data_IF_632267170869
#
_entry.id   IF_632267170869
#
_cell.length_a   1.000
_cell.length_b   1.000
_cell.length_c   1.000
_cell.angle_alpha   90.00
_cell.angle_beta   90.00
_cell.angle_gamma   90.00
#
_symmetry.space_group_name_H-M   'P 1'
#
loop_
_entity.id
_entity.type
_entity.pdbx_description
1 polymer ?
#
# COMPACT_ATOMS: atom_id res chain seq x y z
N UNK A 1 11.15 46.72 32.02
CA UNK A 1 9.81 46.37 30.99
C UNK A 1 10.51 46.30 29.81
N UNK A 2 10.21 44.95 29.46
CA UNK A 2 10.92 44.87 27.84
C UNK A 2 9.28 44.60 27.00
N UNK A 3 9.07 45.12 26.22
CA UNK A 3 7.81 44.94 25.12
C UNK A 3 8.11 43.59 24.22
N UNK A 4 7.30 42.58 24.24
CA UNK A 4 7.28 41.39 23.57
C UNK A 4 6.82 41.82 22.19
N UNK A 5 7.44 41.63 20.73
CA UNK A 5 6.64 42.15 19.89
C UNK A 5 5.93 40.72 19.58
N UNK A 6 4.89 40.46 19.16
CA UNK A 6 4.26 39.59 18.14
C UNK A 6 4.92 39.56 16.91
N UNK A 7 5.14 38.80 16.32
CA UNK A 7 5.11 38.61 15.13
C UNK A 7 3.68 37.92 14.40
N UNK A 8 3.53 38.68 13.45
CA UNK A 8 1.99 38.12 12.95
C UNK A 8 2.66 37.24 11.69
N UNK A 9 2.54 35.83 11.36
CA UNK A 9 3.02 34.97 10.37
C UNK A 9 2.26 35.89 9.16
N UNK A 10 3.17 36.75 7.88
CA UNK A 10 2.60 36.65 7.01
C UNK A 10 2.26 35.49 5.89
N UNK A 11 1.59 35.74 4.98
CA UNK A 11 0.71 34.65 4.42
C UNK A 11 1.92 34.58 2.94
N UNK A 12 2.86 34.45 2.82
CA UNK A 12 3.46 34.83 1.19
C UNK A 12 4.65 33.81 1.45
N UNK A 13 5.19 32.99 2.35
CA UNK A 13 6.21 31.92 2.07
C UNK A 13 5.59 30.56 1.73
N UNK A 14 6.61 30.93 0.56
CA UNK A 14 6.46 29.21 -0.49
C UNK A 14 6.92 28.13 0.94
N UNK A 15 6.07 26.86 0.90
CA UNK A 15 6.88 26.03 1.60
C UNK A 15 7.69 24.84 1.01
N UNK A 16 9.10 24.54 1.89
CA UNK A 16 10.14 23.41 1.40
C UNK A 16 9.51 22.34 1.50
N UNK A 17 10.07 21.99 -0.13
CA UNK A 17 9.60 20.39 0.09
C UNK A 17 10.67 19.33 0.36
N UNK A 18 11.90 20.14 1.06
CA UNK A 18 12.55 18.94 1.51
C UNK A 18 12.40 18.73 2.98
N UNK A 19 12.78 17.42 3.63
CA UNK A 19 11.92 17.09 4.86
C UNK A 19 13.29 16.59 4.95
N UNK A 20 14.59 16.81 6.12
CA UNK A 20 15.63 16.24 7.42
C UNK A 20 15.01 14.87 7.96
N UNK A 21 15.96 13.64 7.75
CA UNK A 21 15.77 12.61 8.80
C UNK A 21 15.78 13.22 10.29
N UNK A 22 14.94 12.59 11.35
CA UNK A 22 15.35 12.93 12.61
C UNK A 22 14.94 11.51 13.46
N UNK A 23 15.58 11.36 14.32
CA UNK A 23 15.59 10.02 14.92
C UNK A 23 14.52 10.08 16.36
N UNK A 24 13.55 11.04 16.14
CA UNK A 24 12.33 11.11 16.90
C UNK A 24 11.45 10.45 16.20
N UNK A 25 10.33 10.00 16.67
CA UNK A 25 9.02 8.89 16.51
C UNK A 25 8.16 10.30 15.17
N UNK A 26 7.62 10.30 13.89
CA UNK A 26 7.30 10.97 12.95
C UNK A 26 6.64 11.95 13.48
N UNK A 27 6.67 13.36 13.66
CA UNK A 27 6.04 14.55 14.09
C UNK A 27 5.14 14.68 12.99
N UNK A 28 4.25 15.64 12.73
CA UNK A 28 3.63 15.73 12.18
C UNK A 28 4.61 16.63 11.38
N UNK A 29 4.17 16.71 9.66
CA UNK A 29 5.09 17.48 9.16
C UNK A 29 4.61 19.65 9.83
N UNK A 30 3.75 19.38 10.11
CA UNK A 30 3.37 20.92 11.05
C UNK A 30 3.19 20.60 12.64
N UNK A 31 4.01 21.39 13.25
CA UNK A 31 3.58 20.68 14.88
C UNK A 31 1.91 20.79 15.45
N UNK A 32 1.74 22.50 14.71
CA UNK A 32 0.34 22.68 15.13
C UNK A 32 -0.34 22.50 14.09
N UNK A 33 -0.99 21.34 12.88
CA UNK A 33 -1.76 21.67 11.95
C UNK A 33 -3.29 21.80 11.94
N UNK A 34 -3.93 22.62 11.11
CA UNK A 34 -5.38 22.68 11.73
C UNK A 34 -5.76 21.86 11.84
N UNK A 35 -6.99 21.47 12.63
CA UNK A 35 -8.08 20.55 12.73
C UNK A 35 -8.69 19.24 11.79
N UNK A 36 -8.01 18.25 11.76
CA UNK A 36 -8.37 17.45 10.75
C UNK A 36 -9.43 16.88 10.57
N UNK A 37 -10.19 16.65 11.96
CA UNK A 37 -11.83 15.85 11.93
C UNK A 37 -12.68 17.11 11.77
N UNK A 38 -12.37 18.46 12.13
CA UNK A 38 -13.10 19.65 11.99
C UNK A 38 -13.30 19.90 10.54
N UNK A 39 -12.72 19.99 10.11
CA UNK A 39 -11.58 20.12 8.14
C UNK A 39 -12.42 18.81 8.00
N UNK A 40 -12.93 17.66 7.91
CA UNK A 40 -13.72 16.76 7.21
C UNK A 40 -15.27 17.25 7.70
N UNK A 41 -15.78 17.39 8.55
CA UNK A 41 -16.94 18.13 8.60
C UNK A 41 -17.67 18.96 7.88
N UNK A 42 -16.50 19.98 7.94
CA UNK A 42 -17.04 20.99 7.19
C UNK A 42 -16.99 20.85 5.80
N UNK A 43 -16.33 20.13 5.11
CA UNK A 43 -16.01 19.74 3.98
C UNK A 43 -17.68 19.03 3.62
N UNK A 44 -18.55 18.63 4.39
CA UNK A 44 -19.84 18.21 4.70
C UNK A 44 -19.60 16.68 4.79
N UNK A 45 -18.43 15.79 5.31
CA UNK A 45 -18.14 14.68 5.90
C UNK A 45 -18.74 14.45 6.90
N UNK A 46 -18.67 13.29 7.24
CA UNK A 46 -19.06 12.19 8.81
C UNK A 46 -17.67 12.27 9.78
N UNK A 47 -18.19 13.00 10.68
CA UNK A 47 -16.89 12.00 12.02
C UNK A 47 -17.76 11.97 12.91
N UNK A 48 -17.96 10.49 13.57
CA UNK A 48 -18.88 10.15 15.16
C UNK A 48 -18.09 10.85 15.72
N UNK A 49 -19.00 11.65 16.62
CA UNK A 49 -18.16 12.21 18.18
C UNK A 49 -16.94 11.37 19.11
N UNK A 50 -17.59 9.80 19.19
CA UNK A 50 -16.78 9.24 19.71
C UNK A 50 -15.27 9.35 19.45
N UNK A 51 -15.02 9.39 17.89
CA UNK A 51 -13.75 9.32 17.51
C UNK A 51 -12.80 10.49 17.80
N UNK A 52 -11.66 10.38 17.85
CA UNK A 52 -10.43 11.02 18.12
C UNK A 52 -9.12 10.87 17.64
N UNK A 53 -8.29 11.73 17.43
CA UNK A 53 -7.18 11.27 17.23
C UNK A 53 -6.31 11.46 18.41
N UNK A 54 -5.80 10.28 18.49
CA UNK A 54 -4.49 9.99 19.75
C UNK A 54 -3.14 10.19 19.17
N UNK A 55 -2.03 10.03 19.63
CA UNK A 55 -0.81 9.39 19.49
C UNK A 55 -0.24 8.65 20.60
N UNK A 56 -0.13 7.57 20.36
CA UNK A 56 0.46 6.31 20.86
C UNK A 56 1.82 6.19 21.03
N UNK A 57 2.90 5.67 21.68
CA UNK A 57 4.45 5.03 21.52
C UNK A 57 4.61 4.11 20.60
N UNK A 58 3.76 3.43 20.70
CA UNK A 58 4.09 1.71 19.40
C UNK A 58 3.45 2.33 17.63
N UNK A 59 2.89 3.01 17.78
CA UNK A 59 2.53 3.28 16.46
C UNK A 59 2.17 4.63 15.76
N UNK A 60 2.68 5.24 16.37
CA UNK A 60 2.44 7.18 16.59
C UNK A 60 1.19 7.44 16.44
N UNK A 61 0.50 8.25 15.39
CA UNK A 61 -0.76 9.10 15.50
C UNK A 61 -1.71 7.46 15.12
N UNK A 62 -3.02 7.67 15.50
CA UNK A 62 -3.70 6.71 15.38
C UNK A 62 -5.52 7.24 16.12
N UNK A 63 -6.57 6.79 15.53
CA UNK A 63 -7.68 6.88 16.01
C UNK A 63 -8.50 5.76 17.21
N UNK A 64 -8.93 7.13 17.88
CA UNK A 64 -9.15 5.77 18.95
C UNK A 64 -11.01 5.95 19.34
N UNK A 65 -11.68 5.03 19.96
CA UNK A 65 -13.10 5.42 20.21
C UNK A 65 -13.01 6.46 22.05
N UNK A 66 -13.65 7.53 22.16
CA UNK A 66 -13.63 8.30 23.50
C UNK A 66 -14.73 7.60 24.43
N UNK A 67 -15.65 6.64 23.99
CA UNK A 67 -16.47 5.99 24.08
C UNK A 67 -17.02 5.15 23.65
N UNK A 68 -18.12 3.93 24.05
CA UNK A 68 -18.31 3.11 22.92
C UNK A 68 -19.12 3.72 21.85
N UNK A 69 -18.65 2.40 20.75
CA UNK A 69 -19.35 2.50 19.28
C UNK A 69 -20.20 1.32 19.40
N UNK A 70 -21.15 1.29 18.90
CA UNK A 70 -21.85 0.03 18.44
C UNK A 70 -21.42 -0.28 16.95
N UNK A 71 -21.70 -1.94 16.82
CA UNK A 71 -21.46 -2.41 15.30
C UNK A 71 -22.50 -2.27 14.46
N UNK A 72 -21.53 -1.59 13.59
CA UNK A 72 -22.69 -0.77 12.28
C UNK A 72 -22.46 0.40 12.24
N UNK A 73 -21.76 1.49 12.54
CA UNK A 73 -21.88 2.51 13.10
C UNK A 73 -21.45 3.20 12.32
N UNK A 74 -21.59 4.22 11.52
CA UNK A 74 -20.61 4.97 10.50
C UNK A 74 -19.63 5.64 11.51
N UNK A 75 -18.44 5.83 11.23
CA UNK A 75 -17.24 5.97 12.02
C UNK A 75 -16.71 7.63 11.26
N UNK A 76 -16.51 7.28 9.90
CA UNK A 76 -16.05 8.29 9.03
C UNK A 76 -16.44 8.27 7.99
N UNK A 77 -17.32 9.38 6.96
CA UNK A 77 -17.95 9.39 5.80
C UNK A 77 -17.03 10.69 4.72
N UNK A 78 -16.40 10.28 4.06
CA UNK A 78 -15.85 11.02 2.89
C UNK A 78 -16.57 11.37 1.96
N UNK A 79 -16.73 12.76 1.77
CA UNK A 79 -17.56 13.07 0.54
C UNK A 79 -16.48 12.97 -0.69
N UNK A 80 -17.10 13.39 -2.19
CA UNK A 80 -16.64 12.70 -3.29
C UNK A 80 -15.28 13.89 -3.61
N UNK A 81 -15.10 14.81 -3.25
CA UNK A 81 -14.24 15.50 -3.61
C UNK A 81 -12.69 15.79 -2.11
N UNK A 82 -13.34 15.17 -1.55
CA UNK A 82 -12.28 15.18 -0.21
C UNK A 82 -11.31 13.93 -0.40
N UNK A 83 -11.40 12.68 -0.83
CA UNK A 83 -10.29 12.07 -1.31
C UNK A 83 -9.13 12.62 -2.32
N UNK A 84 -8.02 12.19 -1.68
CA UNK A 84 -6.24 13.03 -2.47
C UNK A 84 -6.54 11.84 -3.67
N UNK A 85 -6.85 11.89 -5.04
CA UNK A 85 -6.73 11.08 -6.35
C UNK A 85 -5.63 11.91 -7.54
N UNK A 86 -5.19 11.37 -8.33
CA UNK A 86 -4.58 11.72 -9.24
C UNK A 86 -5.59 11.69 -10.98
N UNK A 87 -6.22 12.82 -10.88
CA UNK A 87 -7.30 13.16 -12.01
C UNK A 87 -6.18 13.74 -13.14
N UNK A 88 -5.61 12.67 -14.40
CA UNK A 88 -5.86 13.26 -15.93
C UNK A 88 -6.81 14.21 -15.87
N UNK A 89 -6.80 15.61 -15.59
CA UNK A 89 -7.50 16.62 -16.03
C UNK A 89 -6.82 16.80 -17.20
N UNK A 90 -7.63 17.25 -18.24
CA UNK A 90 -6.80 17.01 -19.93
C UNK A 90 -7.05 18.77 -19.90
N UNK A 91 -6.09 19.46 -18.98
CA UNK A 91 -5.62 20.75 -18.71
C UNK A 91 -4.14 20.89 -19.44
N UNK A 92 -4.33 22.19 -19.90
CA UNK A 92 -3.14 23.21 -20.13
C UNK A 92 -1.88 23.11 -19.21
N UNK A 93 -0.84 23.19 -19.29
CA UNK A 93 0.56 24.02 -18.72
C UNK A 93 0.46 22.82 -17.54
N UNK A 94 0.42 23.12 -16.26
CA UNK A 94 1.15 22.22 -15.17
C UNK A 94 0.31 21.07 -15.02
N UNK A 95 -0.51 20.28 -15.99
CA UNK A 95 -1.51 19.05 -15.69
C UNK A 95 -0.58 18.91 -16.34
N UNK A 96 -0.08 18.63 -18.23
CA UNK A 96 0.37 18.18 -19.11
C UNK A 96 1.87 17.32 -18.37
N UNK A 97 2.61 18.39 -17.73
CA UNK A 97 3.88 18.38 -16.88
C UNK A 97 3.77 17.03 -16.14
N UNK A 98 2.71 17.47 -15.10
CA UNK A 98 2.31 16.00 -14.20
C UNK A 98 2.34 14.96 -14.73
N UNK A 99 1.11 14.79 -16.07
CA UNK A 99 1.09 13.82 -16.64
C UNK A 99 2.18 12.74 -17.04
N UNK A 100 3.02 13.83 -17.72
CA UNK A 100 3.88 13.60 -18.89
C UNK A 100 4.89 12.63 -17.76
N UNK A 101 5.59 13.54 -16.61
CA UNK A 101 6.75 12.77 -15.61
C UNK A 101 5.59 11.05 -15.15
N UNK A 102 4.10 11.66 -14.46
CA UNK A 102 3.56 10.25 -14.34
C UNK A 102 3.66 8.79 -15.06
N UNK A 103 3.45 9.35 -16.58
CA UNK A 103 3.97 7.99 -17.30
C UNK A 103 5.51 7.74 -17.57
N UNK A 104 6.35 8.86 -16.71
CA UNK A 104 7.66 8.07 -16.70
C UNK A 104 8.08 6.81 -15.43
N UNK A 105 6.98 6.74 -14.67
CA UNK A 105 6.97 6.14 -13.53
C UNK A 105 6.97 4.29 -13.61
N UNK A 106 7.33 3.92 -13.48
CA UNK A 106 7.52 2.38 -13.41
C UNK A 106 6.13 1.76 -12.81
N UNK A 107 5.00 0.47 -13.70
CA UNK A 107 3.86 0.13 -12.63
C UNK A 107 4.35 0.23 -11.17
N UNK A 108 5.34 -0.46 -11.10
CA UNK A 108 5.43 -1.32 -9.48
C UNK A 108 5.64 -0.40 -8.15
N UNK A 109 6.15 0.92 -8.85
CA UNK A 109 6.16 2.00 -8.25
C UNK A 109 5.51 3.22 -8.86
N UNK A 110 3.39 2.27 -8.39
CA UNK A 110 2.26 3.83 -8.84
C UNK A 110 2.06 4.32 -7.27
N UNK A 111 3.18 4.07 -6.43
CA UNK A 111 2.58 5.10 -5.45
C UNK A 111 3.43 6.63 -5.78
N UNK A 112 4.66 6.48 -6.47
CA UNK A 112 4.96 7.73 -6.90
C UNK A 112 4.34 8.89 -7.70
N UNK A 113 3.51 7.77 -8.71
CA UNK A 113 2.44 8.64 -9.68
C UNK A 113 1.62 9.68 -8.95
N UNK A 114 0.56 8.66 -7.60
CA UNK A 114 0.19 9.75 -6.89
C UNK A 114 0.96 10.92 -5.69
N UNK A 115 2.00 10.57 -5.68
CA UNK A 115 2.88 11.33 -4.79
C UNK A 115 3.49 12.48 -5.70
N UNK A 116 3.29 12.55 -7.11
CA UNK A 116 3.61 14.03 -7.78
C UNK A 116 2.68 14.91 -7.41
N UNK A 117 1.47 14.24 -7.46
CA UNK A 117 0.07 15.06 -6.67
C UNK A 117 0.26 15.56 -5.72
N UNK A 118 0.83 14.51 -4.65
CA UNK A 118 0.97 15.26 -3.34
C UNK A 118 1.73 16.22 -3.17
N UNK A 119 2.73 16.14 -4.13
CA UNK A 119 4.11 17.06 -3.77
C UNK A 119 3.38 18.35 -4.34
N UNK A 120 2.72 18.39 -5.56
CA UNK A 120 1.85 19.52 -6.19
C UNK A 120 1.14 20.33 -5.48
N UNK A 121 -0.32 19.61 -4.34
CA UNK A 121 -0.43 19.85 -3.28
C UNK A 121 0.20 21.03 -2.24
N UNK A 122 1.23 19.78 -1.80
CA UNK A 122 2.49 20.41 -1.06
C UNK A 122 2.83 21.79 -1.26
N UNK A 123 3.56 21.60 -2.46
CA UNK A 123 3.79 23.18 -2.94
C UNK A 123 2.85 24.40 -2.93
N UNK A 124 1.88 23.94 -3.55
CA UNK A 124 0.51 24.74 -3.64
C UNK A 124 -0.02 25.61 -2.78
N UNK A 125 0.13 27.30 -2.50
CA UNK A 125 0.00 28.12 -1.88
C UNK A 125 -2.02 28.21 -1.88
N UNK A 126 -2.31 27.78 -0.66
CA UNK A 126 -3.95 27.70 -0.59
C UNK A 126 -4.27 26.79 -1.07
N UNK A 127 -3.60 25.27 -1.44
CA UNK A 127 -3.91 23.93 -1.46
C UNK A 127 -5.08 23.58 -0.73
N UNK A 128 -6.61 23.22 -1.18
CA UNK A 128 -7.65 22.75 -0.90
C UNK A 128 -7.12 21.41 0.27
N UNK A 129 -6.10 20.45 0.05
CA UNK A 129 -6.22 19.38 1.07
C UNK A 129 -4.76 19.73 1.93
N UNK A 130 -4.34 21.12 2.32
CA UNK A 130 -2.86 21.88 3.11
C UNK A 130 -3.77 21.18 4.77
N UNK A 131 -4.96 21.36 5.03
CA UNK A 131 -5.23 20.99 6.46
C UNK A 131 -4.89 19.22 6.51
N UNK A 132 -4.93 18.09 5.60
CA UNK A 132 -4.95 17.35 5.37
C UNK A 132 -3.52 16.50 5.17
N UNK A 133 -2.32 16.88 4.33
CA UNK A 133 -1.13 17.23 4.19
C UNK A 133 -0.26 17.67 4.89
N UNK A 134 -0.74 19.07 6.12
CA UNK A 134 -0.07 19.54 7.37
C UNK A 134 -0.33 18.15 8.35
N UNK A 135 -0.68 17.24 8.44
CA UNK A 135 -1.05 16.44 9.47
C UNK A 135 -0.64 15.27 9.08
N UNK A 136 -0.13 15.10 7.89
CA UNK A 136 0.96 13.98 7.65
C UNK A 136 2.42 13.57 8.11
N UNK A 137 2.86 12.36 8.26
CA UNK A 137 4.39 12.64 8.56
C UNK A 137 4.83 13.00 8.36
N UNK A 138 5.75 13.89 8.99
CA UNK A 138 7.01 14.46 8.45
C UNK A 138 8.20 13.49 7.89
N UNK A 139 8.33 12.63 8.54
CA UNK A 139 9.22 11.18 7.93
C UNK A 139 8.51 9.95 7.98
N UNK A 140 9.13 9.12 7.81
CA UNK A 140 8.73 7.80 7.90
C UNK A 140 10.10 6.59 8.17
N UNK A 141 9.53 5.30 8.50
CA UNK A 141 10.39 4.39 9.23
C UNK A 141 11.06 3.58 7.98
N UNK A 142 10.61 4.24 6.49
CA UNK A 142 11.06 2.95 5.86
C UNK A 142 12.14 3.10 5.34
N UNK A 143 12.88 1.85 4.87
CA UNK A 143 14.03 1.52 4.56
C UNK A 143 15.40 2.62 3.71
N UNK A 144 14.33 3.39 2.93
CA UNK A 144 14.82 4.55 2.31
C UNK A 144 15.50 5.78 2.62
N UNK A 145 15.08 5.64 4.06
CA UNK A 145 15.55 6.73 4.97
C UNK A 145 16.47 6.41 5.64
N UNK A 146 17.26 5.32 5.90
CA UNK A 146 17.79 4.43 6.78
C UNK A 146 19.24 5.02 6.79
N UNK A 147 20.11 5.29 7.74
CA UNK A 147 21.69 5.25 7.52
C UNK A 147 22.39 4.35 7.03
N UNK A 148 23.53 4.34 6.82
CA UNK A 148 24.05 3.62 5.94
C UNK A 148 24.41 2.08 7.10
N UNK A 149 24.37 2.34 7.83
CA UNK A 149 24.88 1.35 8.90
C UNK A 149 23.34 0.46 9.35
N UNK A 150 21.97 1.26 9.40
CA UNK A 150 21.22 0.14 9.40
C UNK A 150 20.63 -0.44 8.29
N UNK A 151 21.11 -0.05 7.17
CA UNK A 151 20.72 -0.60 5.88
C UNK A 151 21.23 -1.84 5.86
N UNK A 152 22.67 -1.95 6.16
CA UNK A 152 23.72 -3.06 6.40
C UNK A 152 23.26 -4.20 7.31
N UNK A 153 22.68 -3.51 8.50
CA UNK A 153 21.94 -4.41 9.51
C UNK A 153 20.78 -5.47 9.29
N UNK A 154 20.06 -4.71 8.49
CA UNK A 154 19.08 -5.67 7.62
C UNK A 154 19.31 -7.30 7.29
N UNK A 155 20.74 -7.13 6.60
CA UNK A 155 21.58 -8.53 6.59
C UNK A 155 20.47 -9.77 5.43
N UNK A 156 19.43 -9.25 4.42
CA UNK A 156 18.73 -9.66 4.02
C UNK A 156 18.52 -9.29 2.59
N UNK A 157 19.41 -9.77 1.80
CA UNK A 157 19.74 -9.70 0.29
C UNK A 157 18.13 -9.17 -0.44
N UNK A 158 17.39 -9.78 -0.79
CA UNK A 158 16.54 -9.41 -1.11
C UNK A 158 15.29 -8.55 -0.73
N UNK A 159 15.45 -7.67 0.50
CA UNK A 159 15.25 -6.77 0.67
C UNK A 159 16.15 -5.70 0.37
N UNK A 160 17.23 -5.47 0.60
CA UNK A 160 18.46 -4.49 0.27
C UNK A 160 18.34 -4.51 -1.37
N UNK A 161 18.39 -5.61 -2.02
CA UNK A 161 18.00 -5.06 -3.16
C UNK A 161 16.89 -4.30 -3.93
N UNK A 162 15.57 -4.66 -3.16
CA UNK A 162 14.51 -3.32 -3.43
C UNK A 162 14.45 -2.11 -2.74
N UNK A 163 15.31 -2.14 -2.05
CA UNK A 163 15.98 -0.72 -1.24
C UNK A 163 16.70 0.82 -2.83
N UNK A 164 17.81 -0.49 -2.66
CA UNK A 164 18.41 0.13 -3.88
C UNK A 164 17.67 0.69 -4.90
N UNK A 165 17.12 -0.60 -5.38
CA UNK A 165 16.23 0.03 -6.88
C UNK A 165 15.07 1.36 -6.45
N UNK A 166 14.84 1.87 -5.59
CA UNK A 166 13.61 2.38 -5.13
C UNK A 166 14.89 3.95 -4.83
N UNK A 167 15.63 3.81 -4.23
CA UNK A 167 17.11 4.84 -4.15
C UNK A 167 17.44 5.15 -5.25
N UNK A 168 17.81 4.36 -6.63
CA UNK A 168 18.38 4.60 -7.65
C UNK A 168 17.44 5.07 -8.77
N UNK A 169 16.03 4.87 -8.34
CA UNK A 169 15.28 4.95 -9.54
C UNK A 169 14.96 6.90 -8.59
N UNK A 170 14.90 6.96 -7.38
CA UNK A 170 14.43 8.65 -7.11
C UNK A 170 15.59 9.57 -7.76
N UNK A 171 16.93 9.14 -7.15
CA UNK A 171 17.74 10.07 -8.01
C UNK A 171 17.61 10.39 -9.28
N UNK A 172 17.81 9.03 -10.36
CA UNK A 172 17.41 9.45 -11.79
C UNK A 172 16.29 9.83 -11.90
N UNK A 173 15.16 9.90 -11.10
CA UNK A 173 13.90 10.58 -11.13
C UNK A 173 14.00 12.39 -11.09
N UNK A 174 15.03 12.64 -10.34
CA UNK A 174 15.17 13.76 -9.64
C UNK A 174 15.64 14.53 -11.01
N UNK A 175 16.77 14.11 -12.12
CA UNK A 175 17.05 14.15 -13.55
C UNK A 175 15.61 15.16 -13.79
N UNK A 176 14.89 13.64 -14.01
CA UNK A 176 13.60 13.83 -15.32
C UNK A 176 12.83 14.89 -14.71
N UNK A 177 12.55 15.37 -13.51
CA UNK A 177 11.99 16.41 -12.77
C UNK A 177 12.34 17.42 -13.49
N UNK A 178 13.67 17.51 -13.19
CA UNK A 178 14.39 18.80 -13.18
C UNK A 178 14.73 19.30 -14.66
N UNK A 179 14.63 18.17 -15.41
CA UNK A 179 14.53 18.16 -16.80
C UNK A 179 13.37 18.90 -17.27
N UNK A 180 12.46 18.16 -17.40
CA UNK A 180 10.85 18.35 -17.32
C UNK A 180 10.97 19.80 -16.86
N UNK A 181 11.44 20.39 -15.90
CA UNK A 181 11.12 21.83 -15.04
C UNK A 181 11.17 22.95 -15.73
N UNK A 182 13.28 22.58 -16.39
CA UNK A 182 14.21 23.54 -16.27
C UNK A 182 13.33 24.73 -17.58
N UNK A 183 12.56 24.82 -18.74
CA UNK A 183 12.21 25.95 -19.56
C UNK A 183 10.78 25.81 -18.96
N UNK A 184 10.03 25.77 -17.91
CA UNK A 184 8.43 26.05 -17.78
C UNK A 184 8.41 27.67 -17.00
N UNK A 185 7.49 28.21 -17.84
CA UNK A 185 7.01 29.57 -16.57
C UNK A 185 6.47 29.14 -15.60
N UNK A 186 7.10 29.99 -14.54
CA UNK A 186 6.47 30.11 -13.27
C UNK A 186 4.53 29.43 -13.22
N UNK A 187 3.70 30.06 -14.35
CA UNK A 187 1.94 29.42 -14.09
C UNK A 187 2.19 28.31 -14.62
N UNK A 188 3.26 27.83 -15.36
CA UNK A 188 3.02 25.83 -15.98
C UNK A 188 3.53 25.60 -14.63
N UNK A 189 4.75 25.77 -13.96
CA UNK A 189 5.59 25.07 -12.98
C UNK A 189 4.71 24.39 -12.04
N UNK A 190 4.43 22.80 -11.87
CA UNK A 190 3.22 22.07 -11.26
C UNK A 190 3.52 21.76 -10.03
N UNK A 191 5.15 22.74 -9.37
CA UNK A 191 5.63 22.82 -8.12
C UNK A 191 5.88 24.09 -7.27
N UNK A 192 4.93 25.23 -8.58
CA UNK A 192 5.32 26.48 -7.97
C UNK A 192 6.95 27.27 -7.76
N UNK A 193 7.47 26.48 -9.23
CA UNK A 193 8.82 27.12 -9.09
C UNK A 193 9.71 26.52 -8.05
N UNK A 194 9.27 25.36 -7.20
CA UNK A 194 10.52 25.20 -6.27
C UNK A 194 11.03 24.06 -6.96
N UNK A 195 12.09 23.54 -6.32
CA UNK A 195 13.14 22.24 -6.68
C UNK A 195 12.10 20.91 -6.61
N UNK A 196 12.52 20.45 -6.94
CA UNK A 196 12.53 19.05 -6.40
C UNK A 196 13.58 17.79 -6.37
N UNK A 197 14.09 17.25 -5.26
CA UNK A 197 14.65 16.44 -5.23
C UNK A 197 14.25 15.08 -4.99
N UNK A 198 15.50 14.30 -4.48
CA UNK A 198 14.91 12.81 -4.60
C UNK A 198 14.64 12.56 -3.01
N UNK A 199 14.68 13.50 -1.78
CA UNK A 199 14.14 13.11 -0.74
C UNK A 199 13.31 13.82 -0.74
N UNK A 200 12.31 14.77 -1.41
CA UNK A 200 10.99 15.30 -1.36
C UNK A 200 9.93 14.10 -2.37
N UNK A 201 10.59 13.67 -3.40
CA UNK A 201 10.27 12.33 -3.59
C UNK A 201 10.50 11.33 -2.98
N UNK A 202 11.22 10.78 -2.14
CA UNK A 202 10.94 9.83 -1.16
C UNK A 202 9.88 9.89 -0.25
N UNK A 203 9.39 11.30 0.51
CA UNK A 203 8.82 11.46 1.49
C UNK A 203 7.37 11.21 0.15
N UNK A 204 6.92 11.91 -0.35
CA UNK A 204 6.08 11.31 -1.31
C UNK A 204 5.33 10.11 -1.55
N UNK A 205 6.74 9.80 -1.95
CA UNK A 205 6.61 7.75 -2.67
C UNK A 205 6.00 7.16 -1.06
N UNK A 206 6.65 7.71 -0.48
CA UNK A 206 5.96 6.82 1.06
C UNK A 206 5.32 7.54 1.82
N UNK A 207 4.97 8.28 1.94
CA UNK A 207 3.24 9.11 1.90
C UNK A 207 2.32 8.23 1.48
N UNK A 208 2.84 8.21 0.22
CA UNK A 208 1.53 7.15 -0.59
C UNK A 208 1.50 5.81 -0.36
N UNK A 209 2.46 5.66 -0.38
CA UNK A 209 2.39 4.05 -0.12
C UNK A 209 2.35 3.34 1.20
N UNK A 210 2.51 4.15 2.31
CA UNK A 210 1.64 3.92 3.39
C UNK A 210 0.32 4.17 4.18
N UNK A 211 -0.65 4.50 2.83
CA UNK A 211 -1.89 5.55 3.15
C UNK A 211 -2.57 5.38 1.98
N UNK A 212 -2.06 5.42 1.26
CA UNK A 212 -3.36 5.58 -0.43
C UNK A 212 -3.82 4.08 -0.10
N UNK A 213 -5.37 3.91 -0.52
CA UNK A 213 -6.12 2.90 -0.69
C UNK A 213 -6.39 2.84 -2.17
N UNK A 214 -6.85 1.73 -3.22
CA UNK A 214 -6.86 1.48 -3.91
C UNK A 214 -8.30 1.00 -3.91
N UNK A 215 -9.24 2.18 -4.80
CA UNK A 215 -10.95 1.89 -4.69
C UNK A 215 -11.44 1.53 -6.02
N UNK A 216 -12.60 1.21 -6.18
CA UNK A 216 -12.89 0.68 -7.33
C UNK A 216 -13.31 2.27 -8.04
N UNK A 217 -13.41 2.18 -9.12
CA UNK A 217 -13.24 3.24 -10.17
C UNK A 217 -14.56 3.11 -10.94
N UNK A 218 -14.44 3.21 -12.64
CA UNK A 218 -15.87 3.12 -12.98
C UNK A 218 -15.72 1.97 -13.55
N UNK A 219 -16.99 0.83 -14.16
CA UNK A 219 -17.08 -0.24 -14.24
C UNK A 219 -16.57 -0.12 -15.87
N UNK A 220 -15.64 -1.01 -16.09
CA UNK A 220 -15.10 -1.24 -17.23
C UNK A 220 -16.38 -2.09 -18.35
N UNK A 221 -15.88 -1.47 -19.48
CA UNK A 221 -16.78 -3.09 -20.86
C UNK A 221 -17.23 -4.58 -20.59
N UNK A 222 -16.16 -5.09 -19.65
CA UNK A 222 -15.91 -6.43 -19.69
C UNK A 222 -16.82 -6.38 -18.12
N UNK A 223 -17.02 -5.76 -17.25
CA UNK A 223 -17.65 -5.77 -16.39
C UNK A 223 -17.35 -5.78 -14.95
N UNK A 224 -15.59 -5.42 -14.85
CA UNK A 224 -14.33 -5.35 -14.18
C UNK A 224 -14.78 -3.65 -13.65
N UNK A 225 -14.04 -3.17 -12.19
CA UNK A 225 -14.10 -2.27 -12.22
C UNK A 225 -12.35 -1.32 -12.14
N UNK A 226 -12.11 -0.06 -12.71
CA UNK A 226 -10.83 0.21 -12.72
C UNK A 226 -10.02 0.51 -11.25
N UNK A 227 -9.31 -0.10 -10.70
CA UNK A 227 -8.79 0.67 -9.78
C UNK A 227 -8.33 1.86 -9.63
N UNK A 228 -8.54 2.64 -8.72
CA UNK A 228 -7.70 3.91 -8.87
C UNK A 228 -7.31 4.25 -6.90
N UNK A 229 -6.10 5.00 -7.01
CA UNK A 229 -5.48 5.14 -5.73
C UNK A 229 -5.59 6.05 -5.33
N UNK A 230 -5.93 6.30 -4.11
CA UNK A 230 -6.62 7.60 -3.37
C UNK A 230 -6.13 7.68 -1.74
N UNK A 231 -5.19 8.75 -1.65
CA UNK A 231 -5.23 9.16 -0.21
C UNK A 231 -6.57 9.31 0.47
N UNK A 232 -6.75 8.85 1.58
CA UNK A 232 -8.30 9.30 1.99
C UNK A 232 -8.37 10.09 3.70
N UNK A 233 -8.19 11.28 3.48
CA UNK A 233 -7.98 12.02 4.75
C UNK A 233 -8.72 11.49 5.89
N UNK A 234 -7.94 11.83 7.00
CA UNK A 234 -8.66 11.12 8.57
C UNK A 234 -8.88 9.53 8.31
N UNK A 235 -9.09 8.69 7.62
CA UNK A 235 -9.34 7.18 7.94
C UNK A 235 -7.82 6.53 7.35
N UNK A 236 -6.81 7.35 6.73
CA UNK A 236 -5.66 6.50 6.50
C UNK A 236 -5.16 7.18 7.72
N UNK A 237 -5.86 7.80 8.85
CA UNK A 237 -4.94 7.34 10.32
C UNK A 237 -5.78 6.60 11.28
N UNK A 238 -6.40 5.23 10.68
CA UNK A 238 -6.52 3.91 10.83
C UNK A 238 -5.34 2.85 11.02
N UNK A 239 -4.65 2.48 12.27
CA UNK A 239 -3.72 1.34 12.10
C UNK A 239 -4.32 0.21 11.64
N UNK A 240 -2.70 -0.37 11.27
CA UNK A 240 -3.02 -2.03 11.05
C UNK A 240 -3.42 -2.94 11.87
N UNK A 241 -4.35 -3.97 11.92
CA UNK A 241 -4.57 -4.96 12.43
C UNK A 241 -5.19 -6.56 11.19
N UNK A 242 -4.30 -7.37 11.79
CA UNK A 242 -5.18 -8.80 11.08
C UNK A 242 -6.27 -9.11 11.51
N UNK A 243 -7.13 -8.59 12.91
CA UNK A 243 -8.24 -8.54 13.44
C UNK A 243 -8.90 -7.20 13.33
N UNK A 244 -9.44 -6.48 12.37
CA UNK A 244 -10.01 -5.14 12.56
C UNK A 244 -10.91 -5.25 12.87
N UNK A 245 -11.33 -4.04 13.44
CA UNK A 245 -12.62 -3.63 14.20
C UNK A 245 -13.43 -2.49 13.32
N UNK A 246 -13.09 -2.03 12.17
CA UNK A 246 -13.78 -1.14 10.87
C UNK A 246 -12.81 -1.90 9.77
N UNK A 247 -14.02 -1.30 8.95
CA UNK A 247 -14.23 -1.76 7.51
C UNK A 247 -14.51 -0.61 6.47
N UNK A 248 -13.81 -0.65 5.33
CA UNK A 248 -13.91 0.94 4.44
C UNK A 248 -15.10 0.31 3.69
N UNK A 249 -16.44 1.09 3.10
CA UNK A 249 -16.97 0.69 2.60
C UNK A 249 -17.10 1.81 1.47
N UNK A 250 -17.40 1.17 0.04
CA UNK A 250 -17.43 2.40 -0.84
C UNK A 250 -19.13 2.31 -1.47
N UNK A 251 -19.83 3.43 -0.86
CA UNK A 251 -21.20 3.82 -1.90
C UNK A 251 -21.45 4.55 -3.16
N UNK A 252 -22.15 4.00 -3.99
CA UNK A 252 -21.86 4.70 -5.13
C UNK A 252 -24.06 4.33 -5.45
N UNK A 253 -24.77 5.57 -4.93
CA UNK A 253 -26.15 5.47 -5.52
C UNK A 253 -26.21 5.48 -6.97
N UNK A 254 -27.46 4.51 -6.86
CA UNK A 254 -28.19 4.35 -8.21
C UNK A 254 -28.34 5.45 -8.80
N UNK A 255 -28.05 6.55 -9.50
CA UNK A 255 -28.74 7.34 -10.30
C UNK A 255 -27.64 8.63 -10.02
N UNK A 256 -26.59 8.95 -8.94
CA UNK A 256 -26.20 10.15 -8.66
C UNK A 256 -24.15 8.93 -8.72
N UNK A 257 -23.52 9.77 -9.97
CA UNK A 257 -22.16 9.62 -9.95
C UNK A 257 -21.29 10.07 -8.34
N UNK A 258 -21.92 10.54 -7.42
CA UNK A 258 -20.71 10.76 -6.31
C UNK A 258 -20.81 9.54 -5.47
N UNK A 259 -19.28 9.48 -5.55
CA UNK A 259 -18.59 8.15 -4.61
C UNK A 259 -18.56 8.81 -3.47
N UNK A 260 -19.06 7.86 -2.23
CA UNK A 260 -19.17 7.97 -0.75
C UNK A 260 -17.89 6.84 -0.33
N UNK A 261 -16.81 7.32 0.01
CA UNK A 261 -16.33 6.40 1.06
C UNK A 261 -16.49 6.33 2.44
N UNK A 262 -17.23 5.44 3.29
CA UNK A 262 -17.23 5.29 4.97
C UNK A 262 -16.16 4.45 5.51
N UNK A 263 -15.86 4.69 6.45
CA UNK A 263 -15.26 3.40 7.71
C UNK A 263 -16.53 3.27 8.41
N UNK A 264 -16.90 1.73 8.70
CA UNK A 264 -17.90 1.12 9.69
C UNK A 264 -17.70 0.43 10.61
N UNK A 265 -18.47 0.42 11.90
CA UNK A 265 -17.37 -0.20 12.77
C UNK A 265 -18.20 -2.11 12.32
N UNK A 266 -17.28 -3.03 12.31
CA UNK A 266 -17.69 -4.16 11.96
C UNK A 266 -18.04 -5.04 13.37
N UNK A 267 -17.46 -4.41 14.77
CA UNK A 267 -17.59 -5.52 15.67
C UNK A 267 -18.25 -4.11 16.58
N UNK A 268 -18.51 -3.95 18.42
CA UNK A 268 -18.42 -2.68 19.21
C UNK A 268 -16.78 -2.88 19.06
N UNK A 269 -17.15 -1.35 19.54
CA UNK A 269 -15.59 -0.39 20.22
C UNK A 269 -15.92 0.10 21.03
N UNK A 270 -15.04 -0.54 22.38
CA UNK A 270 -14.55 -0.14 23.24
C UNK A 270 -14.38 1.47 23.81
N UNK A 271 -13.86 1.67 24.37
CA UNK A 271 -13.97 3.75 25.19
C UNK A 271 -12.38 2.77 25.27
N UNK A 272 -11.49 3.97 24.59
CA UNK A 272 -10.16 3.82 24.20
C UNK A 272 -9.40 2.74 23.58
N UNK A 273 -10.35 2.00 22.80
CA UNK A 273 -9.54 1.24 22.33
C UNK A 273 -9.74 1.67 20.83
N UNK A 274 -8.42 1.60 20.01
CA UNK A 274 -7.95 1.89 18.58
C UNK A 274 -8.90 1.41 17.62
N UNK A 275 -9.10 2.53 16.62
CA UNK A 275 -10.15 2.13 15.42
C UNK A 275 -8.84 1.22 14.58
N UNK A 276 -9.08 0.46 13.77
CA UNK A 276 -8.23 -0.46 13.28
C UNK A 276 -8.88 -1.24 12.22
N UNK A 277 -7.29 -0.83 10.50
CA UNK A 277 -8.28 -1.21 9.51
C UNK A 277 -7.18 -2.74 9.00
N UNK A 278 -7.80 -3.84 8.52
CA UNK A 278 -6.45 -4.34 7.53
C UNK A 278 -6.00 -4.03 6.58
N UNK A 279 -4.85 -3.81 6.71
CA UNK A 279 -4.14 -3.15 5.36
C UNK A 279 -3.93 -4.23 4.63
N UNK A 280 -4.27 -5.43 4.86
CA UNK A 280 -4.42 -6.76 3.87
C UNK A 280 -3.34 -8.17 4.19
N UNK A 281 -3.25 -8.86 3.77
CA UNK A 281 -2.97 -9.98 4.32
C UNK A 281 -1.27 -10.31 3.36
N UNK A 282 -0.22 -9.19 4.14
CA UNK A 282 0.86 -8.73 3.45
C UNK A 282 2.14 -9.33 5.04
N UNK A 283 3.08 -9.99 3.25
CA UNK A 283 4.63 -10.20 4.21
C UNK A 283 5.70 -8.83 5.06
N UNK A 284 6.16 -9.15 5.82
CA UNK A 284 7.14 -8.14 6.41
C UNK A 284 7.88 -7.32 5.26
N UNK A 285 8.21 -7.95 4.30
CA UNK A 285 9.32 -7.64 2.95
C UNK A 285 8.15 -6.20 2.74
N UNK A 286 6.95 -6.44 2.61
CA UNK A 286 6.30 -5.07 2.22
C UNK A 286 5.68 -4.33 3.60
N UNK A 287 5.29 -5.09 4.33
CA UNK A 287 5.09 -3.66 5.54
C UNK A 287 6.48 -3.07 5.55
N UNK A 288 7.64 -3.60 5.96
CA UNK A 288 8.63 -2.68 5.99
C UNK A 288 8.92 -1.63 4.63
N UNK A 289 8.91 -1.99 3.77
CA UNK A 289 9.46 -1.22 2.55
C UNK A 289 7.93 -0.43 2.10
N UNK A 290 6.72 -0.48 2.53
CA UNK A 290 5.85 0.35 2.48
C UNK A 290 5.02 0.80 3.14
N UNK A 291 5.32 0.86 4.53
CA UNK A 291 4.38 0.81 5.79
C UNK A 291 5.94 1.69 6.65
N UNK A 292 7.13 0.62 6.70
CA UNK A 292 7.82 1.21 8.09
C UNK A 292 7.94 0.62 9.22
N UNK A 293 6.91 -0.39 9.11
CA UNK A 293 7.16 -1.42 10.42
C UNK A 293 7.06 -2.89 9.97
N UNK A 294 7.24 -3.52 10.76
CA UNK A 294 7.08 -4.94 11.08
C UNK A 294 5.97 -5.66 11.45
N UNK A 295 5.66 -6.79 11.71
CA UNK A 295 4.70 -7.33 12.42
C UNK A 295 5.09 -8.61 12.84
N UNK A 296 5.30 -8.78 14.69
CA UNK A 296 6.07 -10.10 15.21
C UNK A 296 5.25 -10.87 14.61
N UNK A 297 5.44 -12.02 14.46
CA UNK A 297 4.75 -13.42 13.83
C UNK A 297 3.22 -13.35 13.14
N UNK A 298 4.19 -12.99 12.03
CA UNK A 298 3.18 -12.75 11.08
C UNK A 298 2.66 -13.78 10.80
N UNK A 299 1.17 -14.14 10.25
CA UNK A 299 0.70 -15.25 9.76
C UNK A 299 0.88 -15.76 8.28
N UNK A 300 1.11 -13.94 7.60
CA UNK A 300 1.47 -14.29 5.99
C UNK A 300 2.65 -13.73 5.73
N UNK A 301 3.63 -13.95 6.75
CA UNK A 301 5.11 -13.84 6.34
C UNK A 301 5.89 -14.80 5.84
N UNK A 302 6.25 -14.42 4.15
CA UNK A 302 6.52 -15.31 3.43
C UNK A 302 8.22 -15.14 2.82
N UNK A 303 8.98 -15.96 2.26
CA UNK A 303 10.18 -15.52 1.86
C UNK A 303 9.81 -16.20 0.26
N UNK A 304 10.23 -15.21 -1.28
CA UNK A 304 9.76 -15.80 -2.46
C UNK A 304 11.39 -15.77 -2.75
N UNK A 305 11.65 -16.90 -3.42
CA UNK A 305 12.53 -17.57 -4.30
C UNK A 305 11.95 -17.50 -5.62
N UNK A 306 13.09 -17.79 -6.07
CA UNK A 306 13.36 -18.24 -7.81
C UNK A 306 13.43 -19.82 -8.18
N UNK A 307 12.20 -20.83 -8.34
CA UNK A 307 12.34 -21.90 -8.66
C UNK A 307 13.70 -21.85 -9.87
N UNK A 308 14.47 -22.94 -9.58
CA UNK A 308 15.36 -23.65 -10.35
C UNK A 308 16.43 -24.20 -9.67
N UNK A 309 16.00 -25.30 -10.67
CA UNK A 309 16.71 -26.79 -10.94
C UNK A 309 17.74 -27.13 -10.10
N UNK A 310 18.65 -26.50 -10.55
CA UNK A 310 20.15 -26.03 -10.50
C UNK A 310 20.38 -25.77 -8.63
N UNK A 311 19.96 -25.08 -8.66
CA UNK A 311 19.53 -24.16 -7.19
C UNK A 311 19.09 -25.20 -6.25
N UNK A 312 17.84 -26.45 -6.59
CA UNK A 312 17.26 -27.31 -6.00
C UNK A 312 18.43 -28.38 -5.62
N UNK A 313 19.00 -28.21 -6.63
CA UNK A 313 20.11 -29.78 -6.50
C UNK A 313 21.14 -29.20 -5.43
N UNK A 314 21.70 -27.94 -5.49
CA UNK A 314 22.63 -27.53 -4.55
C UNK A 314 22.21 -27.22 -3.16
N UNK A 315 20.96 -27.29 -2.94
CA UNK A 315 20.28 -27.20 -1.59
C UNK A 315 20.34 -29.12 -1.25
N UNK A 316 20.01 -29.49 -2.03
CA UNK A 316 19.54 -30.85 -1.42
C UNK A 316 21.04 -31.67 -1.11
N UNK A 317 21.87 -31.07 -2.19
CA UNK A 317 23.14 -31.38 -1.20
C UNK A 317 23.74 -30.81 -0.26
N UNK A 318 23.08 -29.83 -0.24
CA UNK A 318 23.61 -29.08 1.42
C UNK A 318 22.60 -29.76 2.29
N UNK A 319 21.81 -29.86 2.21
CA UNK A 319 20.86 -30.54 3.00
C UNK A 319 20.87 -32.24 3.58
N UNK A 320 22.09 -33.00 2.67
CA UNK A 320 22.30 -34.34 2.47
C UNK A 320 21.14 -35.48 2.55
N UNK A 321 20.45 -34.85 1.64
CA UNK A 321 18.94 -35.03 0.80
C UNK A 321 19.22 -36.39 -0.24
N UNK A 322 19.06 -37.17 -0.20
CA UNK A 322 19.12 -37.98 -1.65
C UNK A 322 18.00 -37.98 -2.59
N UNK A 323 17.80 -37.00 -3.76
CA UNK A 323 17.09 -36.94 -4.66
C UNK A 323 17.49 -36.99 -5.64
N UNK A 324 16.18 -37.83 -6.91
CA UNK A 324 16.38 -37.70 -8.03
C UNK A 324 16.52 -36.06 -8.70
N UNK A 325 17.55 -36.21 -9.66
CA UNK A 325 18.40 -34.69 -10.18
C UNK A 325 17.66 -33.52 -10.55
N UNK A 326 17.17 -32.69 -9.91
CA UNK A 326 16.09 -31.66 -10.26
C UNK A 326 16.54 -30.70 -11.41
N UNK A 327 17.58 -30.41 -11.50
CA UNK A 327 18.15 -30.02 -13.09
C UNK A 327 18.01 -30.88 -14.38
N UNK A 328 17.20 -31.77 -13.99
CA UNK A 328 17.25 -32.98 -15.12
C UNK A 328 15.60 -33.66 -15.12
N UNK A 329 14.60 -33.06 -15.30
CA UNK A 329 13.57 -33.91 -15.01
C UNK A 329 13.05 -34.79 -16.33
N UNK A 330 12.85 -35.93 -15.98
CA UNK A 330 11.82 -36.95 -17.36
C UNK A 330 11.27 -36.18 -18.03
N UNK A 331 10.60 -36.30 -18.99
CA UNK A 331 9.70 -35.28 -20.20
C UNK A 331 8.74 -35.89 -20.12
N UNK A 332 8.39 -36.34 -18.97
CA UNK A 332 6.45 -36.72 -18.48
C UNK A 332 6.43 -35.46 -16.75
N UNK A 333 7.78 -35.43 -16.70
CA UNK A 333 7.81 -34.51 -15.45
C UNK A 333 7.81 -33.17 -15.84
N UNK A 334 8.45 -32.13 -16.65
CA UNK A 334 8.62 -31.65 -17.31
C UNK A 334 7.34 -31.43 -17.97
N UNK A 335 6.87 -32.17 -18.98
CA UNK A 335 5.41 -31.39 -18.84
C UNK A 335 4.24 -31.19 -18.26
N UNK A 336 4.29 -32.03 -16.64
CA UNK A 336 3.45 -31.40 -15.27
C UNK A 336 4.16 -30.06 -14.85
N UNK A 337 5.52 -29.62 -14.78
CA UNK A 337 6.37 -28.58 -14.61
C UNK A 337 5.62 -27.43 -15.34
N UNK A 338 5.71 -27.60 -16.82
CA UNK A 338 4.53 -26.14 -17.81
C UNK A 338 3.93 -26.04 -17.36
N UNK A 339 2.58 -26.98 -17.24
CA UNK A 339 1.31 -26.99 -17.04
C UNK A 339 1.01 -26.10 -15.21
N UNK A 340 2.36 -26.60 -14.35
CA UNK A 340 2.40 -25.37 -13.14
C UNK A 340 3.02 -24.24 -13.61
N UNK A 341 3.23 -23.74 -14.45
CA UNK A 341 3.74 -22.56 -14.66
C UNK A 341 5.04 -22.14 -14.28
N UNK A 342 6.10 -23.63 -14.19
CA UNK A 342 6.99 -23.40 -13.80
C UNK A 342 8.49 -23.60 -14.69
N UNK A 343 7.50 -24.38 -15.94
CA UNK A 343 8.94 -24.52 -17.32
C UNK A 343 8.17 -23.77 -18.30
N UNK A 344 8.90 -23.64 -19.59
CA UNK A 344 7.90 -23.43 -20.71
C UNK A 344 8.40 -21.28 -21.63
N UNK A 345 7.74 -21.36 -22.39
CA UNK A 345 8.06 -20.20 -22.82
C UNK A 345 8.69 -18.81 -22.39
N UNK A 346 7.50 -19.12 -21.26
CA UNK A 346 7.32 -17.30 -20.24
C UNK A 346 7.02 -18.16 -18.95
N UNK A 347 7.44 -18.52 -18.35
CA UNK A 347 7.38 -19.38 -17.05
C UNK A 347 7.28 -18.77 -15.38
N UNK A 348 6.59 -18.39 -14.99
CA UNK A 348 6.27 -18.13 -13.26
C UNK A 348 7.09 -18.70 -12.76
N UNK A 349 8.63 -18.12 -12.57
CA UNK A 349 9.63 -18.82 -11.29
C UNK A 349 9.61 -18.58 -10.07
N UNK A 350 8.78 -17.42 -10.18
CA UNK A 350 8.55 -17.37 -8.45
C UNK A 350 7.73 -18.39 -7.36
N UNK A 351 8.51 -18.98 -6.58
CA UNK A 351 7.66 -19.14 -5.90
C UNK A 351 8.08 -19.10 -3.91
N UNK A 352 6.84 -19.40 -3.30
CA UNK A 352 6.53 -18.96 -2.04
C UNK A 352 7.00 -19.95 -0.98
N UNK A 353 7.63 -19.70 0.23
CA UNK A 353 7.51 -20.35 1.50
C UNK A 353 7.50 -19.76 2.42
N UNK A 354 5.97 -20.10 3.33
CA UNK A 354 5.80 -19.41 4.45
C UNK A 354 4.39 -18.78 3.95
N UNK A 355 3.89 -17.92 4.95
CA UNK A 355 2.56 -17.47 4.53
C UNK A 355 1.57 -18.48 5.58
N UNK A 356 0.42 -18.12 4.73
CA UNK A 356 -0.80 -18.82 5.53
C UNK A 356 -0.73 -20.51 5.09
N UNK A 357 -0.13 -21.21 4.23
CA UNK A 357 0.88 -22.50 4.07
C UNK A 357 2.03 -22.44 4.32
N UNK A 358 2.31 -23.71 4.61
CA UNK A 358 4.32 -23.95 4.60
C UNK A 358 4.87 -24.03 3.36
N UNK A 359 4.10 -24.17 2.10
CA UNK A 359 4.68 -24.09 1.23
C UNK A 359 3.89 -23.85 0.18
N UNK A 360 3.95 -23.24 -1.00
CA UNK A 360 3.31 -22.91 -2.17
C UNK A 360 2.49 -24.15 -2.58
N UNK A 361 1.45 -24.36 -3.16
CA UNK A 361 0.75 -25.31 -3.81
C UNK A 361 1.60 -25.73 -5.21
N UNK A 362 1.73 -24.99 -6.06
CA UNK A 362 2.80 -25.03 -7.27
C UNK A 362 4.44 -25.79 -6.76
N UNK A 363 5.02 -24.97 -6.09
CA UNK A 363 5.97 -25.48 -5.65
C UNK A 363 5.73 -26.96 -4.94
N UNK A 364 5.21 -26.99 -3.99
CA UNK A 364 4.59 -28.42 -3.45
C UNK A 364 4.38 -29.66 -4.48
N UNK A 365 3.44 -29.25 -5.29
CA UNK A 365 3.32 -29.98 -6.50
C UNK A 365 4.50 -30.46 -7.71
N UNK A 366 5.12 -29.37 -7.70
CA UNK A 366 6.34 -29.47 -8.72
C UNK A 366 7.24 -31.11 -7.21
N UNK A 367 7.61 -30.29 -6.66
CA UNK A 367 8.23 -31.26 -5.12
C UNK A 367 7.99 -32.54 -5.80
N UNK A 368 6.31 -33.15 -5.28
CA UNK A 368 5.85 -34.17 -5.43
C UNK A 368 6.10 -35.07 -6.33
N UNK A 369 6.37 -34.06 -8.04
CA UNK A 369 6.26 -35.02 -9.61
C UNK A 369 7.76 -35.32 -9.23
N UNK A 370 8.82 -34.09 -8.91
CA UNK A 370 10.10 -34.76 -9.55
C UNK A 370 10.64 -35.61 -8.59
N UNK A 371 10.37 -35.95 -6.92
CA UNK A 371 10.26 -36.95 -6.33
C UNK A 371 9.86 -38.41 -6.38
N UNK A 372 8.85 -38.08 -7.23
CA UNK A 372 8.22 -39.92 -7.95
C UNK A 372 8.50 -40.37 -9.24
N UNK A 373 8.60 -41.41 -9.26
CA UNK A 373 9.49 -42.66 -9.92
C UNK A 373 7.92 -43.18 -10.41
N UNK A 374 6.72 -42.74 -10.08
CA UNK A 374 5.62 -43.31 -10.39
C UNK A 374 4.27 -42.56 -11.42
N UNK A 375 4.89 -42.52 -12.42
CA UNK A 375 4.12 -41.83 -13.58
C UNK A 375 2.12 -41.92 -13.32
N UNK A 376 2.17 -43.22 -13.27
CA UNK A 376 0.50 -43.34 -13.06
C UNK A 376 -0.26 -43.09 -11.79
N UNK A 377 1.01 -42.91 -10.96
CA UNK A 377 -0.03 -42.54 -9.32
C UNK A 377 -0.17 -40.93 -9.15
N UNK A 378 0.99 -40.54 -9.76
CA UNK A 378 0.70 -38.76 -10.23
C UNK A 378 -0.51 -38.27 -11.05
N UNK A 379 -0.43 -38.95 -12.22
CA UNK A 379 -1.55 -38.72 -12.96
C UNK A 379 -3.05 -39.22 -12.84
N UNK A 380 -2.87 -39.96 -11.97
CA UNK A 380 -4.68 -40.04 -11.64
C UNK A 380 -4.72 -38.97 -10.44
N UNK A 381 -4.32 -38.64 -10.09
CA UNK A 381 -4.47 -37.00 -8.72
C UNK A 381 -4.55 -36.21 -9.66
N UNK A 382 -3.96 -35.69 -10.35
CA UNK A 382 -3.51 -34.42 -11.51
C UNK A 382 -5.36 -34.31 -12.21
N UNK A 383 -6.01 -35.27 -11.90
CA UNK A 383 -7.44 -35.33 -12.48
C UNK A 383 -8.63 -34.33 -11.57
N UNK A 384 -7.82 -34.01 -10.57
CA UNK A 384 -8.82 -33.73 -9.72
C UNK A 384 -8.19 -32.15 -9.14
N UNK A 385 -7.88 -31.57 -9.17
CA UNK A 385 -6.92 -30.36 -9.37
C UNK A 385 -8.07 -29.16 -9.47
N UNK A 386 -8.58 -28.22 -8.66
CA UNK A 386 -9.40 -27.04 -9.40
C UNK A 386 -8.16 -26.39 -9.82
N UNK A 387 -9.01 -25.42 -11.28
CA UNK A 387 -7.99 -24.28 -12.22
C UNK A 387 -7.30 -23.50 -10.99
N UNK A 388 -5.80 -23.03 -11.20
CA UNK A 388 -5.04 -22.07 -10.52
C UNK A 388 -5.47 -20.90 -10.56
N UNK A 389 -6.84 -20.44 -11.11
CA UNK A 389 -7.33 -19.17 -10.97
C UNK A 389 -8.26 -19.21 -9.91
N UNK A 390 -8.55 -19.67 -9.33
CA UNK A 390 -9.68 -20.04 -8.19
C UNK A 390 -9.11 -19.59 -6.67
N UNK A 391 -7.94 -20.05 -6.39
CA UNK A 391 -7.54 -20.02 -5.33
C UNK A 391 -7.14 -18.62 -4.88
N UNK A 392 -6.66 -17.65 -5.87
CA UNK A 392 -6.39 -16.22 -5.19
C UNK A 392 -7.31 -15.51 -4.82
N UNK A 393 -8.36 -15.53 -4.54
CA UNK A 393 -9.56 -14.68 -4.59
C UNK A 393 -10.40 -14.93 -3.15
N UNK A 394 -10.06 -16.38 -2.81
CA UNK A 394 -11.00 -16.51 -1.91
C UNK A 394 -10.40 -16.50 -0.11
N UNK A 395 -9.45 -15.94 -0.03
CA UNK A 395 -8.67 -16.37 1.39
C UNK A 395 -8.85 -15.36 2.39
N UNK A 396 -9.20 -14.60 1.92
CA UNK A 396 -9.91 -13.06 3.19
C UNK A 396 -11.19 -13.52 3.36
N UNK A 397 -11.83 -14.39 3.12
CA UNK A 397 -13.38 -14.49 3.84
C UNK A 397 -13.55 -15.50 4.44
N UNK A 398 -13.35 -16.55 4.99
CA UNK A 398 -13.63 -17.86 5.14
C UNK A 398 -13.66 -17.73 7.03
N UNK A 399 -12.93 -16.97 7.42
CA UNK A 399 -12.92 -17.14 9.09
C UNK A 399 -13.87 -16.44 9.73
N UNK A 400 -14.63 -15.71 9.39
CA UNK A 400 -15.52 -15.35 10.42
C UNK A 400 -17.39 -15.55 9.90
N UNK A 401 -17.40 -16.42 9.34
CA UNK A 401 -18.50 -17.38 8.85
C UNK A 401 -18.83 -18.38 9.20
N UNK A 402 -19.02 -18.89 10.70
CA UNK A 402 -19.82 -20.24 10.90
C UNK A 402 -21.10 -19.95 12.11
N UNK A 403 -21.63 -19.08 11.99
CA UNK A 403 -23.22 -19.45 12.07
C UNK A 403 -24.44 -18.59 11.71
N UNK A 404 -25.25 -19.46 11.75
CA UNK A 404 -26.63 -19.12 11.13
C UNK A 404 -26.99 -18.40 10.03
N UNK A 405 -28.00 -19.00 9.04
CA UNK A 405 -28.80 -18.48 8.28
C UNK A 405 -29.43 -17.38 8.00
N UNK A 406 -29.47 -16.66 7.31
CA UNK A 406 -30.81 -15.60 6.40
C UNK A 406 -30.42 -14.81 5.31
N UNK A 407 -30.86 -15.13 4.21
CA UNK A 407 -30.49 -14.41 2.69
C UNK A 407 -31.09 -12.76 3.09
N UNK A 408 -29.85 -12.06 2.28
CA UNK A 408 -30.29 -10.88 1.98
C UNK A 408 -29.12 -10.33 0.97
N UNK A 409 -29.67 -9.88 -0.10
CA UNK A 409 -28.74 -9.68 -1.45
C UNK A 409 -27.92 -8.57 -1.21
N UNK A 410 -27.02 -8.28 -0.75
CA UNK A 410 -26.29 -7.27 -0.98
C UNK A 410 -24.96 -7.26 -1.67
N UNK A 411 -24.66 -6.34 -2.64
CA UNK A 411 -23.64 -6.33 -3.32
C UNK A 411 -22.49 -5.41 -2.24
N UNK A 412 -22.39 -6.20 -1.65
CA UNK A 412 -21.06 -5.46 -0.60
C UNK A 412 -19.57 -6.34 -1.27
N UNK A 413 -18.68 -4.96 -2.00
CA UNK A 413 -17.26 -5.16 -2.19
C UNK A 413 -16.71 -4.86 -1.38
N UNK A 414 -15.54 -5.48 -1.46
CA UNK A 414 -14.32 -5.04 -0.31
C UNK A 414 -13.23 -3.95 -0.98
N UNK A 415 -12.86 -3.56 -0.52
CA UNK A 415 -12.08 -2.25 -0.92
C UNK A 415 -10.27 -3.07 0.15
N UNK A 416 -9.61 -3.34 -1.34
CA UNK A 416 -8.09 -3.77 -0.06
C UNK A 416 -7.24 -2.76 -0.26
N UNK A 417 -5.77 -2.85 0.39
CA UNK A 417 -4.87 -1.81 0.47
C UNK A 417 -3.91 -2.57 -0.42
N UNK A 418 -3.78 -3.31 -1.66
CA UNK A 418 -2.93 -3.30 -2.58
C UNK A 418 -2.68 -2.96 -3.89
#
# INVERSE_FOLDING_TARGET
MAASKMLIPTLTHFRPLTCAATASYPARLVPHPPDLLKWVKREGGFVHEAVKITQDTTHGLGLVASREIPKGSDLIVLPDHVPLKFQSDKGDGAGSVLLHLSNQVPEELWAMKLGLKLLQERAKVGSFWWTYISNLPETYSVPIFFAGEDIKNLQYAPLLYQVNKRCCFLLEFEQEVKNALKSLKPSEHPFGGQGVDASSLGWAMSAVSSRAFRLYGKKLPDGTHSDIPMMLPLIDMCNHSFNPNARILQEQDAGNPKMLIKVVAERQIQQSDPLLLNYGCLSNDFFLLDYGFVIPSNPYDYIELKYDGALMDAASMAAGVSSPNFSSPAPWQQEILSQLNLDGEAPNLKVIIGGPELVEGRLLAALRVLLSNDMESVQRVGDTVPDAEEICDYRCHERSHKEGEASVIKGDHHCLIY
#
